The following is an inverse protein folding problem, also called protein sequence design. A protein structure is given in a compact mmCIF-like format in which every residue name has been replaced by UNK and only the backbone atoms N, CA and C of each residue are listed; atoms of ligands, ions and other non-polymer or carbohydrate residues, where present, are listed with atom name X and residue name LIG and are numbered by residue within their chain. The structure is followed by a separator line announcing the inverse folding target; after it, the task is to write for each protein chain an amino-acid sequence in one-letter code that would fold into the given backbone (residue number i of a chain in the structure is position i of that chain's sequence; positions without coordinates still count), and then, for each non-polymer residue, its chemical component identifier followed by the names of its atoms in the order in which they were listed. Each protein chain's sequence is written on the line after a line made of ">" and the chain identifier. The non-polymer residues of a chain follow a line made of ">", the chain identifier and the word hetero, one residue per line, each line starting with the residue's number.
data_IF_248463656639
#
_entry.id   IF_248463656639
#
_cell.length_a   1.000
_cell.length_b   1.000
_cell.length_c   1.000
_cell.angle_alpha   90.00
_cell.angle_beta   90.00
_cell.angle_gamma   90.00
#
_symmetry.space_group_name_H-M   'P 1'
#
loop_
_entity.id
_entity.type
_entity.pdbx_description
1 polymer ?
#
# COMPACT_ATOMS: atom_id res chain seq x y z
N UNK A 1 15.66 -0.60 12.36
CA UNK A 1 15.15 -1.58 12.38
C UNK A 1 14.37 -1.92 14.35
N UNK A 2 15.49 -1.00 14.82
CA UNK A 2 14.98 -1.10 16.41
C UNK A 2 14.00 -0.38 17.13
N UNK A 3 13.33 0.27 15.94
CA UNK A 3 12.00 0.96 16.27
C UNK A 3 10.76 0.22 15.85
N UNK A 4 10.93 0.09 14.64
CA UNK A 4 10.04 -1.25 14.08
C UNK A 4 9.80 -2.74 14.61
N UNK A 5 10.80 -2.86 15.44
CA UNK A 5 10.66 -4.07 16.72
C UNK A 5 9.44 -3.65 17.75
N UNK A 6 9.53 -2.28 18.13
CA UNK A 6 8.52 -2.03 19.32
C UNK A 6 7.37 -2.64 19.13
N UNK A 7 6.38 -2.87 19.85
CA UNK A 7 5.18 -3.46 19.60
C UNK A 7 4.31 -2.51 19.52
N UNK A 8 4.40 -1.77 20.01
CA UNK A 8 3.43 -0.42 19.94
C UNK A 8 3.71 0.15 18.13
N UNK A 9 4.55 -0.26 16.89
CA UNK A 9 4.85 0.05 15.81
C UNK A 9 3.99 -1.06 15.38
N UNK A 10 2.51 -0.50 14.21
CA UNK A 10 1.76 -1.53 13.65
C UNK A 10 2.71 -2.20 12.31
N UNK A 11 3.36 -1.32 11.99
CA UNK A 11 4.34 -1.37 10.85
C UNK A 11 5.14 -0.28 9.81
N UNK A 12 5.16 -0.25 8.33
CA UNK A 12 5.32 0.76 7.37
C UNK A 12 4.69 1.15 6.52
N UNK A 13 4.61 2.61 6.17
CA UNK A 13 3.65 3.19 5.04
C UNK A 13 5.29 3.63 4.58
N UNK A 14 4.49 3.40 2.81
CA UNK A 14 5.67 4.01 1.69
C UNK A 14 4.33 5.14 1.19
N UNK A 15 4.87 6.76 1.69
CA UNK A 15 3.98 7.96 1.42
C UNK A 15 5.39 8.87 0.64
N UNK A 16 4.87 9.62 -0.25
CA UNK A 16 5.46 10.96 -0.56
C UNK A 16 6.01 10.83 -2.05
N UNK A 17 6.48 11.30 -2.98
CA UNK A 17 6.74 11.31 -4.06
C UNK A 17 6.01 9.97 -4.91
N UNK A 18 6.48 9.28 -5.66
CA UNK A 18 5.76 8.12 -6.52
C UNK A 18 6.35 7.14 -5.45
N UNK A 19 5.87 5.89 -4.77
CA UNK A 19 6.97 4.98 -4.50
C UNK A 19 7.69 3.50 -5.30
N UNK A 20 6.26 3.05 -6.27
CA UNK A 20 6.47 2.77 -7.72
C UNK A 20 7.04 3.43 -8.90
N UNK A 21 7.62 4.62 -8.70
CA UNK A 21 8.61 5.07 -9.52
C UNK A 21 9.82 4.80 -8.97
N UNK A 22 9.89 4.62 -7.53
CA UNK A 22 11.57 4.11 -6.82
C UNK A 22 11.29 2.71 -6.78
N UNK A 23 11.46 1.98 -6.89
CA UNK A 23 11.01 0.64 -6.63
C UNK A 23 11.88 -0.06 -6.27
N UNK A 24 13.18 0.11 -7.01
CA UNK A 24 14.65 -0.53 -6.45
C UNK A 24 14.64 -0.32 -4.62
N UNK A 25 14.50 0.98 -4.47
CA UNK A 25 14.72 1.52 -3.08
C UNK A 25 13.59 0.95 -2.16
N UNK A 26 12.07 0.79 -2.70
CA UNK A 26 11.00 0.57 -2.21
C UNK A 26 11.01 -1.04 -1.71
N UNK A 27 11.38 -1.46 -2.91
CA UNK A 27 12.10 -2.86 -2.57
C UNK A 27 12.65 -3.40 -1.59
N UNK A 28 13.81 -3.19 -1.75
CA UNK A 28 15.06 -3.64 -0.75
C UNK A 28 14.64 -3.39 0.61
N UNK A 29 13.80 -2.23 1.37
CA UNK A 29 12.96 -2.04 2.82
C UNK A 29 12.14 -3.08 2.47
N UNK A 30 11.23 -3.06 1.53
CA UNK A 30 10.03 -4.06 2.13
C UNK A 30 10.18 -5.37 2.18
N UNK A 31 11.23 -5.90 1.01
CA UNK A 31 11.60 -7.25 0.98
C UNK A 31 12.45 -7.62 2.75
N UNK A 32 13.42 -6.70 3.46
CA UNK A 32 13.94 -6.56 4.66
C UNK A 32 13.11 -6.62 5.47
N UNK A 33 11.95 -5.73 5.72
CA UNK A 33 11.03 -5.93 6.53
C UNK A 33 10.43 -7.42 6.39
N UNK A 34 9.66 -7.93 5.59
CA UNK A 34 9.49 -9.41 5.12
C UNK A 34 10.35 -10.13 5.94
N UNK A 35 11.52 -10.54 5.07
CA UNK A 35 12.64 -11.00 6.05
C UNK A 35 12.69 -11.01 7.38
N UNK A 36 12.90 -10.00 8.31
CA UNK A 36 12.47 -9.68 9.81
C UNK A 36 11.38 -10.45 10.70
N UNK A 37 10.38 -9.40 9.94
CA UNK A 37 8.89 -9.58 10.74
C UNK A 37 8.14 -10.41 10.13
N UNK A 38 8.38 -11.28 8.85
CA UNK A 38 7.00 -11.53 7.90
C UNK A 38 6.17 -10.58 7.59
N UNK A 39 4.80 -11.20 8.13
CA UNK A 39 3.26 -10.22 7.95
C UNK A 39 3.16 -10.10 9.09
N UNK A 40 4.15 -9.89 10.31
CA UNK A 40 3.47 -9.13 11.80
C UNK A 40 3.76 -7.57 11.85
N UNK A 41 4.52 -6.93 10.70
CA UNK A 41 4.60 -5.36 10.55
C UNK A 41 3.63 -5.50 9.17
N UNK A 42 2.46 -4.67 9.21
CA UNK A 42 2.37 -4.01 8.35
C UNK A 42 2.93 -3.25 6.99
N UNK A 43 2.98 -3.75 5.95
CA UNK A 43 3.55 -2.42 4.46
C UNK A 43 2.32 -2.12 3.87
N UNK A 44 2.04 -0.60 4.50
CA UNK A 44 1.06 0.43 3.63
C UNK A 44 1.44 1.04 2.45
N UNK A 45 0.82 1.59 1.31
CA UNK A 45 1.39 2.18 0.38
C UNK A 45 0.32 2.93 -0.21
N UNK A 46 0.98 4.22 -0.52
CA UNK A 46 0.41 4.82 -1.26
C UNK A 46 0.79 5.84 -2.40
N UNK A 47 -0.21 5.31 -3.57
CA UNK A 47 -0.05 5.69 -4.73
C UNK A 47 -0.84 6.76 -5.73
N UNK A 48 -0.37 7.33 -6.64
CA UNK A 48 -1.37 7.96 -7.93
C UNK A 48 -1.88 6.99 -8.55
N UNK A 49 -1.22 5.89 -8.77
CA UNK A 49 -1.63 4.94 -9.74
C UNK A 49 -3.03 4.13 -9.28
N UNK A 50 -4.11 3.51 -10.05
CA UNK A 50 -4.85 2.66 -10.00
C UNK A 50 -4.05 0.72 -10.11
N UNK A 51 -5.37 0.02 -8.77
CA UNK A 51 -4.61 -1.24 -8.74
C UNK A 51 -4.85 -1.83 -9.89
N UNK A 52 -5.44 -1.82 -10.95
CA UNK A 52 -5.31 -2.43 -12.55
C UNK A 52 -4.00 -1.46 -13.20
N UNK A 53 -3.76 -0.77 -13.26
CA UNK A 53 -2.60 -0.50 -13.61
C UNK A 53 -1.66 -0.55 -12.98
N UNK A 54 -1.23 -0.84 -11.58
CA UNK A 54 -0.21 -1.63 -10.68
C UNK A 54 -0.04 -3.11 -11.30
N UNK A 55 -0.96 -4.25 -11.51
CA UNK A 55 -1.32 -4.97 -11.62
C UNK A 55 -1.13 -5.65 -12.87
N UNK A 56 -0.44 -4.41 -14.10
CA UNK A 56 -0.20 -5.02 -15.38
C UNK A 56 1.39 -4.25 -15.57
N UNK A 57 1.70 -3.99 -14.95
CA UNK A 57 2.80 -3.04 -14.90
C UNK A 57 4.48 -3.90 -14.66
N UNK A 58 5.41 -3.26 -14.65
CA UNK A 58 6.65 -3.99 -14.88
C UNK A 58 7.04 -5.07 -13.53
N UNK A 59 7.76 -5.91 -13.48
CA UNK A 59 8.14 -7.28 -12.97
C UNK A 59 8.55 -6.77 -11.14
N UNK A 60 8.95 -5.58 -11.12
CA UNK A 60 9.57 -4.94 -9.89
C UNK A 60 8.43 -4.31 -9.29
N UNK A 61 7.50 -3.27 -9.86
CA UNK A 61 6.23 -2.72 -9.52
C UNK A 61 5.18 -3.60 -8.93
N UNK A 62 5.03 -4.75 -9.43
CA UNK A 62 4.55 -6.14 -9.28
C UNK A 62 4.92 -6.68 -7.82
N UNK A 63 6.02 -7.08 -7.79
CA UNK A 63 6.83 -7.39 -6.68
C UNK A 63 6.74 -6.63 -5.53
N UNK A 64 6.74 -5.29 -5.70
CA UNK A 64 6.48 -4.32 -4.46
C UNK A 64 5.36 -4.29 -4.39
N UNK A 65 4.13 -4.54 -4.76
CA UNK A 65 2.99 -4.59 -4.96
C UNK A 65 2.33 -5.65 -4.08
N UNK A 66 2.69 -7.43 -4.47
CA UNK A 66 2.85 -8.03 -3.39
C UNK A 66 3.57 -8.44 -2.33
N UNK A 67 4.48 -7.79 -1.88
CA UNK A 67 5.11 -7.40 -0.88
C UNK A 67 4.19 -6.32 0.27
N UNK A 68 2.99 -5.60 0.19
CA UNK A 68 2.03 -4.60 0.54
C UNK A 68 0.66 -5.13 1.35
N UNK A 69 0.45 -5.18 2.04
CA UNK A 69 -0.56 -5.63 2.40
C UNK A 69 -1.78 -4.44 2.10
N UNK A 70 -1.52 -3.46 2.72
CA UNK A 70 -2.89 -2.07 2.58
C UNK A 70 -1.99 -1.60 1.47
N UNK A 71 -3.24 -0.90 0.22
CA UNK A 71 -2.62 0.15 -0.98
C UNK A 71 -3.88 0.80 -0.87
N UNK A 72 -3.51 2.38 -0.63
CA UNK A 72 -4.46 3.43 -1.05
C UNK A 72 -3.86 3.43 -2.31
N UNK A 73 -4.82 3.40 -3.55
CA UNK A 73 -4.60 3.66 -5.26
C UNK A 73 -5.33 5.23 -5.67
N UNK A 74 -4.86 5.64 -6.47
CA UNK A 74 -6.04 6.97 -7.19
C UNK A 74 -5.29 8.21 -6.87
N UNK A 75 -5.31 9.04 -8.18
CA UNK A 75 -4.45 10.39 -7.53
C UNK A 75 -5.53 11.12 -6.59
N UNK A 76 -5.32 12.28 -6.31
CA UNK A 76 -5.43 12.94 -5.74
C UNK A 76 -6.71 14.10 -6.67
N UNK A 77 -7.56 14.11 -6.69
CA UNK A 77 -8.47 15.12 -7.03
C UNK A 77 -9.03 16.34 -6.14
N UNK A 78 -8.80 17.22 -6.48
CA UNK A 78 -9.34 18.41 -5.62
C UNK A 78 -10.69 19.17 -5.82
N UNK A 79 -11.57 18.58 -6.98
CA UNK A 79 -13.00 18.48 -7.18
C UNK A 79 -13.24 17.47 -6.14
N UNK A 80 -12.91 15.93 -6.04
CA UNK A 80 -13.77 15.24 -5.18
C UNK A 80 -12.89 15.25 -3.38
N UNK A 81 -12.39 16.15 -3.14
CA UNK A 81 -11.48 16.46 -2.06
C UNK A 81 -12.69 16.30 -0.83
N UNK A 82 -12.47 15.41 -0.07
CA UNK A 82 -13.07 14.74 1.43
C UNK A 82 -12.41 14.66 2.07
N UNK A 83 -12.18 15.47 3.49
CA UNK A 83 -11.25 14.99 4.16
C UNK A 83 -12.05 14.71 5.69
N UNK A 84 -13.62 13.70 5.48
CA UNK A 84 -13.55 12.97 6.34
C UNK A 84 -13.70 11.44 6.39
N UNK A 85 -13.23 11.57 4.99
CA UNK A 85 -12.57 9.79 4.61
C UNK A 85 -11.31 9.69 5.36
N UNK A 86 -11.70 8.68 6.11
CA UNK A 86 -10.16 7.69 6.53
C UNK A 86 -9.15 7.73 5.57
N UNK A 87 -8.06 7.69 5.81
CA UNK A 87 -6.87 7.74 5.29
C UNK A 87 -6.75 8.23 3.56
N UNK A 88 -7.54 9.04 3.57
CA UNK A 88 -7.63 9.22 2.10
C UNK A 88 -8.18 10.39 1.92
N UNK A 89 -7.57 11.85 0.92
CA UNK A 89 -8.16 13.27 0.64
C UNK A 89 -9.11 13.42 -0.13
N UNK A 90 -9.68 11.97 -1.15
CA UNK A 90 -10.37 12.28 -2.75
C UNK A 90 -11.29 11.14 -2.65
N UNK A 91 -12.30 11.34 -3.04
CA UNK A 91 -13.42 9.91 -3.12
C UNK A 91 -13.36 9.50 -4.09
N UNK A 92 -12.41 9.10 -5.04
CA UNK A 92 -11.81 8.44 -6.11
C UNK A 92 -10.56 7.25 -5.92
N UNK A 93 -10.04 7.92 -4.44
CA UNK A 93 -9.06 7.14 -3.83
C UNK A 93 -9.85 6.36 -3.25
N UNK A 94 -9.26 4.40 -3.61
CA UNK A 94 -9.94 3.70 -2.76
C UNK A 94 -8.90 2.95 -1.67
N UNK A 95 -9.30 2.16 -0.66
CA UNK A 95 -8.61 1.40 0.17
C UNK A 95 -8.25 -0.07 -0.06
N UNK A 96 -7.41 -0.94 -0.47
CA UNK A 96 -7.35 -2.18 -1.31
C UNK A 96 -6.64 -3.05 0.07
N UNK A 97 -7.56 -4.56 -0.11
CA UNK A 97 -6.65 -5.69 0.81
C UNK A 97 -5.94 -6.27 -0.26
N UNK A 98 -4.36 -5.88 -0.47
CA UNK A 98 -3.74 -6.15 -1.24
C UNK A 98 -3.55 -7.70 -1.46
N UNK A 99 -3.51 -8.59 -0.34
CA UNK A 99 -2.98 -9.87 -0.07
C UNK A 99 -4.64 -10.48 -0.35
N UNK A 100 -5.71 -10.16 -0.48
CA UNK A 100 -6.98 -10.83 -0.59
C UNK A 100 -7.13 -10.34 -1.98
N UNK A 101 -6.76 -9.45 -2.57
CA UNK A 101 -6.83 -9.12 -3.86
C UNK A 101 -5.91 -9.60 -5.49
N UNK A 102 -4.81 -10.36 -4.58
CA UNK A 102 -3.95 -11.01 -5.51
C UNK A 102 -4.29 -12.75 -5.55
N UNK A 103 -5.21 -13.11 -4.11
CA UNK A 103 -5.56 -13.96 -4.29
C UNK A 103 -7.10 -14.43 -5.02
N UNK A 104 -7.52 -13.52 -5.11
CA UNK A 104 -8.70 -13.47 -5.53
C UNK A 104 -8.69 -13.46 -7.63
N UNK A 105 -7.55 -12.82 -7.56
CA UNK A 105 -7.38 -12.13 -8.93
C UNK A 105 -8.20 -10.96 -9.14
N UNK A 106 -8.29 -10.28 -8.14
CA UNK A 106 -9.28 -9.34 -8.50
C UNK A 106 -9.46 -8.06 -7.50
N UNK A 107 -9.68 -6.59 -7.40
CA UNK A 107 -9.78 -5.78 -6.77
C UNK A 107 -10.66 -5.87 -5.30
N UNK A 108 -10.15 -6.33 -3.90
CA UNK A 108 -10.81 -6.75 -2.59
C UNK A 108 -10.95 -5.10 -1.98
N UNK A 109 -11.53 -4.59 -1.75
CA UNK A 109 -11.55 -3.34 -0.73
C UNK A 109 -11.31 -4.09 0.63
N UNK A 110 -10.48 -3.14 1.41
CA UNK A 110 -10.03 -2.80 2.71
C UNK A 110 -11.06 -3.09 3.80
N UNK A 111 -11.77 -4.22 3.78
CA UNK A 111 -12.63 -4.01 5.33
C UNK A 111 -12.34 -4.48 6.37
N UNK A 112 -11.73 -3.52 7.24
CA UNK A 112 -11.37 -3.28 8.34
C UNK A 112 -12.27 -2.70 9.31
N UNK A 113 -12.70 -3.06 10.57
CA UNK A 113 -13.80 -2.39 11.09
C UNK A 113 -13.31 -1.19 12.51
N UNK A 114 -12.51 -0.28 11.98
CA UNK A 114 -12.04 1.42 12.34
C UNK A 114 -12.85 1.97 11.61
N UNK A 115 -13.89 2.26 11.25
CA UNK A 115 -14.95 2.83 10.47
C UNK A 115 -15.90 2.99 11.35
#
# INVERSE_FOLDING_TARGET
>A
MADLRQPYVQGLTLLGGEPFLNTKVALRLAQRIRAEFGRTKDIWGWTGYYWDELASESEDKQELLRLMDVLVDGRFELSKRDLTLKFRGSSNQTIIDVQKSLEAGEKILWANAYA
#
